data_IF_158711455634
#
_entry.id   IF_158711455634
#
_cell.length_a   1.000
_cell.length_b   1.000
_cell.length_c   1.000
_cell.angle_alpha   90.00
_cell.angle_beta   90.00
_cell.angle_gamma   90.00
#
_symmetry.space_group_name_H-M   'P 1'
#
loop_
_entity.id
_entity.type
_entity.pdbx_description
1 polymer ?
#
# COMPACT_ATOMS: atom_id res chain seq x y z
N UNK A 1 25.27 -5.41 71.82
CA UNK A 1 24.64 -6.85 72.44
C UNK A 1 23.64 -6.92 73.07
N UNK A 2 23.06 -5.86 73.36
CA UNK A 2 21.04 -6.13 73.99
C UNK A 2 20.61 -5.79 72.78
N UNK A 3 20.21 -5.44 71.52
CA UNK A 3 19.81 -5.50 70.66
C UNK A 3 18.84 -7.11 69.97
N UNK A 4 19.22 -7.79 70.54
CA UNK A 4 19.15 -9.31 69.87
C UNK A 4 17.69 -9.81 71.08
N UNK A 5 17.43 -9.56 72.21
CA UNK A 5 17.17 -10.11 73.63
C UNK A 5 15.55 -9.13 73.28
N UNK A 6 14.32 -10.55 73.64
CA UNK A 6 13.22 -9.86 74.02
C UNK A 6 12.81 -8.90 75.47
N UNK A 7 12.70 -7.58 75.66
CA UNK A 7 12.29 -7.16 76.92
C UNK A 7 12.10 -7.64 77.73
N UNK A 8 11.31 -8.76 77.72
CA UNK A 8 10.12 -9.53 78.84
C UNK A 8 10.91 -10.78 79.01
N UNK A 9 11.90 -11.35 78.57
CA UNK A 9 13.21 -12.29 78.46
C UNK A 9 13.95 -11.90 78.94
N UNK A 10 14.60 -10.78 79.06
CA UNK A 10 15.58 -10.38 79.81
C UNK A 10 14.86 -9.66 81.21
N UNK A 11 14.42 -9.36 81.37
CA UNK A 11 13.35 -9.15 82.95
C UNK A 11 12.99 -10.10 83.62
N UNK A 12 12.85 -11.58 82.75
CA UNK A 12 12.68 -12.88 83.72
C UNK A 12 14.10 -13.15 84.21
N UNK A 13 15.35 -13.06 83.19
CA UNK A 13 16.76 -13.94 83.35
C UNK A 13 17.40 -12.71 84.78
N UNK A 14 16.95 -11.49 84.43
CA UNK A 14 17.45 -10.51 85.97
C UNK A 14 16.95 -11.02 87.08
N UNK A 15 15.42 -11.21 87.22
CA UNK A 15 14.57 -11.70 88.41
C UNK A 15 15.30 -12.77 88.51
N UNK A 16 15.53 -14.10 87.70
CA UNK A 16 16.04 -15.69 88.36
C UNK A 16 17.00 -14.87 88.80
N UNK A 17 18.70 -14.53 88.20
CA UNK A 17 19.33 -14.66 89.18
C UNK A 17 19.36 -13.76 90.26
N UNK A 18 18.76 -12.66 90.44
CA UNK A 18 18.74 -12.04 91.41
C UNK A 18 17.98 -12.78 93.12
N UNK A 19 16.91 -14.03 92.24
CA UNK A 19 16.01 -14.89 93.32
C UNK A 19 17.48 -15.88 93.90
N UNK A 20 18.10 -16.47 92.61
CA UNK A 20 19.14 -17.33 92.92
C UNK A 20 20.25 -16.63 93.94
N UNK A 21 20.76 -15.16 93.56
CA UNK A 21 21.53 -14.68 94.71
C UNK A 21 21.10 -14.41 96.13
N UNK A 22 19.56 -13.90 96.43
CA UNK A 22 18.91 -14.18 97.75
C UNK A 22 18.94 -15.70 97.92
N UNK A 23 18.45 -16.42 97.57
CA UNK A 23 18.64 -17.94 98.24
C UNK A 23 20.19 -18.43 98.38
N UNK A 24 21.31 -17.87 98.01
CA UNK A 24 22.40 -18.23 98.06
C UNK A 24 22.94 -17.46 99.13
N UNK A 25 22.59 -16.52 99.39
CA UNK A 25 23.86 -15.86 100.18
C UNK A 25 22.72 -14.89 101.49
N UNK A 26 20.82 -14.35 101.25
CA UNK A 26 20.45 -13.72 102.48
C UNK A 26 19.86 -15.02 103.05
N UNK A 27 19.42 -16.26 102.26
CA UNK A 27 18.28 -17.14 103.23
C UNK A 27 18.67 -18.84 103.16
N UNK A 28 20.15 -18.90 103.18
CA UNK A 28 20.38 -20.36 102.90
C UNK A 28 19.94 -20.74 104.26
N UNK A 29 19.36 -21.87 104.31
CA UNK A 29 18.56 -23.23 105.25
C UNK A 29 18.75 -24.17 104.69
N UNK A 30 19.16 -25.27 105.47
CA UNK A 30 17.93 -27.02 104.95
C UNK A 30 17.17 -27.12 104.01
N UNK A 31 16.29 -26.70 104.30
CA UNK A 31 14.92 -26.42 103.83
C UNK A 31 14.99 -25.00 102.56
N UNK A 32 15.52 -24.37 102.48
CA UNK A 32 15.84 -23.30 101.51
C UNK A 32 16.86 -24.59 100.25
N UNK A 33 17.63 -24.89 100.71
CA UNK A 33 18.14 -26.07 99.78
C UNK A 33 17.60 -27.33 99.01
N UNK A 34 16.50 -27.75 99.88
CA UNK A 34 15.51 -28.43 99.11
C UNK A 34 14.43 -27.40 98.06
N UNK A 35 13.98 -26.79 98.89
CA UNK A 35 13.18 -25.70 97.86
C UNK A 35 13.28 -25.13 97.15
N UNK A 36 14.58 -24.37 96.95
CA UNK A 36 14.51 -23.27 96.04
C UNK A 36 15.41 -23.98 94.83
N UNK A 37 15.59 -24.94 94.72
CA UNK A 37 15.86 -25.28 92.90
C UNK A 37 14.78 -25.47 92.52
N UNK A 38 13.91 -26.00 92.80
CA UNK A 38 12.85 -26.40 92.32
C UNK A 38 11.56 -25.34 91.71
N UNK A 39 11.64 -24.04 92.78
CA UNK A 39 11.68 -22.66 92.31
C UNK A 39 12.25 -22.34 90.89
N UNK A 40 13.41 -22.41 91.17
CA UNK A 40 14.48 -21.59 90.09
C UNK A 40 13.84 -22.48 88.79
N UNK A 41 14.04 -24.08 88.81
CA UNK A 41 13.71 -24.61 87.72
C UNK A 41 12.59 -24.40 87.28
N UNK A 42 11.45 -24.29 87.90
CA UNK A 42 9.97 -24.14 87.36
C UNK A 42 9.60 -23.05 86.76
N UNK A 43 10.38 -21.62 87.20
CA UNK A 43 10.68 -20.07 86.75
C UNK A 43 11.34 -20.26 85.18
N UNK A 44 12.23 -20.85 85.42
CA UNK A 44 13.33 -21.73 83.89
C UNK A 44 12.43 -21.79 83.28
N UNK A 45 11.14 -23.16 83.24
CA UNK A 45 10.85 -23.99 82.05
C UNK A 45 9.51 -23.16 81.69
N UNK A 46 8.72 -22.08 82.84
CA UNK A 46 8.18 -21.44 82.40
C UNK A 46 8.38 -20.33 81.76
N UNK A 47 9.84 -19.61 81.39
CA UNK A 47 10.52 -18.39 80.90
C UNK A 47 10.36 -19.18 79.33
N UNK A 48 10.81 -20.49 79.46
CA UNK A 48 10.71 -20.99 78.00
C UNK A 48 9.46 -21.57 77.51
N UNK A 49 8.11 -21.85 77.86
CA UNK A 49 6.90 -21.59 77.65
C UNK A 49 6.52 -20.07 77.02
N UNK A 50 6.76 -19.37 77.58
CA UNK A 50 6.03 -17.76 77.42
C UNK A 50 7.29 -17.70 76.32
N UNK A 51 8.48 -17.22 75.87
CA UNK A 51 8.98 -17.54 74.77
C UNK A 51 8.66 -18.20 73.91
N UNK A 52 8.72 -18.97 73.78
CA UNK A 52 7.83 -19.83 72.47
C UNK A 52 6.60 -19.24 72.31
N UNK A 53 5.39 -18.78 72.92
CA UNK A 53 4.14 -18.16 72.88
C UNK A 53 4.32 -17.06 72.66
N UNK A 54 5.38 -16.11 72.56
CA UNK A 54 5.23 -15.04 72.13
C UNK A 54 5.93 -14.86 70.71
N UNK A 55 6.76 -15.92 70.52
CA UNK A 55 7.77 -16.36 68.96
C UNK A 55 6.45 -17.00 67.95
N UNK A 56 5.32 -17.33 68.79
CA UNK A 56 3.92 -17.54 67.97
C UNK A 56 2.81 -17.19 67.37
N UNK A 57 2.86 -15.95 68.28
CA UNK A 57 1.97 -14.72 68.70
C UNK A 57 2.41 -13.75 67.02
N UNK A 58 3.47 -13.93 66.66
CA UNK A 58 3.23 -13.17 65.28
C UNK A 58 4.14 -13.75 64.31
N UNK A 59 3.69 -15.24 64.25
CA UNK A 59 3.84 -16.23 63.41
C UNK A 59 2.57 -15.97 61.78
N UNK A 60 3.14 -15.73 60.89
CA UNK A 60 1.76 -15.77 59.73
C UNK A 60 2.03 -16.94 58.99
N UNK A 61 1.14 -17.29 58.94
CA UNK A 61 1.10 -18.72 57.97
C UNK A 61 0.79 -18.61 56.73
N UNK A 62 1.06 -17.48 56.29
CA UNK A 62 0.70 -16.78 54.48
C UNK A 62 2.35 -16.72 54.61
N UNK A 63 3.09 -15.79 55.21
CA UNK A 63 4.37 -15.81 55.02
C UNK A 63 5.57 -16.48 55.91
N UNK A 64 5.61 -17.64 55.20
CA UNK A 64 6.51 -18.74 56.31
C UNK A 64 7.97 -17.75 56.60
N UNK A 65 8.38 -17.11 55.24
CA UNK A 65 9.93 -16.21 55.03
C UNK A 65 10.18 -15.55 56.58
N UNK A 66 9.00 -14.63 56.33
CA UNK A 66 9.30 -14.07 57.08
C UNK A 66 9.22 -13.93 58.40
N UNK A 67 8.23 -15.04 58.93
CA UNK A 67 7.81 -15.57 60.38
C UNK A 67 9.10 -16.30 60.78
N UNK A 68 9.75 -16.96 60.40
CA UNK A 68 10.14 -18.19 60.97
C UNK A 68 11.60 -17.29 61.48
N UNK A 69 12.49 -16.43 60.77
CA UNK A 69 13.14 -15.28 61.98
C UNK A 69 12.77 -14.71 63.16
N UNK A 70 11.36 -14.31 63.15
CA UNK A 70 10.76 -14.06 64.19
C UNK A 70 10.25 -15.00 65.31
N UNK A 71 10.29 -16.64 64.83
CA UNK A 71 9.86 -17.27 65.90
C UNK A 71 11.37 -17.76 66.63
N UNK A 72 12.35 -18.01 65.56
CA UNK A 72 13.77 -18.37 66.08
C UNK A 72 14.47 -17.34 66.75
N UNK A 73 14.30 -16.11 67.05
CA UNK A 73 14.66 -15.12 68.22
C UNK A 73 13.76 -15.48 69.82
N UNK A 74 12.55 -15.25 69.26
CA UNK A 74 11.32 -15.95 70.42
C UNK A 74 12.24 -17.02 71.08
N UNK A 75 12.44 -17.73 70.80
CA UNK A 75 13.07 -19.38 71.02
C UNK A 75 14.46 -19.23 71.34
N UNK A 76 15.26 -18.56 70.88
CA UNK A 76 16.67 -18.17 71.07
C UNK A 76 16.61 -18.04 72.73
N UNK A 77 15.85 -16.81 73.05
CA UNK A 77 15.97 -15.85 74.03
C UNK A 77 15.16 -16.88 75.17
N UNK A 78 14.45 -17.88 75.15
CA UNK A 78 13.63 -18.13 75.89
C UNK A 78 13.97 -19.63 76.28
N UNK A 79 15.18 -20.07 75.67
CA UNK A 79 16.16 -21.07 76.33
C UNK A 79 16.99 -20.80 77.35
N UNK A 80 17.77 -19.08 77.00
CA UNK A 80 18.93 -18.92 78.08
C UNK A 80 18.24 -18.86 79.32
N UNK A 81 16.60 -17.76 79.16
CA UNK A 81 16.00 -17.64 80.71
C UNK A 81 15.75 -19.66 81.54
N UNK A 82 15.83 -20.75 80.93
CA UNK A 82 16.13 -21.79 81.00
C UNK A 82 17.15 -22.38 81.32
N UNK A 83 18.07 -21.94 81.23
CA UNK A 83 19.86 -22.44 81.23
C UNK A 83 20.16 -21.28 82.27
N UNK A 84 19.70 -20.44 82.78
CA UNK A 84 19.60 -19.74 83.70
C UNK A 84 19.04 -20.05 85.19
N UNK A 85 17.53 -20.35 85.06
CA UNK A 85 17.13 -21.07 86.35
C UNK A 85 17.50 -22.42 86.51
N UNK A 86 18.47 -23.28 85.63
CA UNK A 86 18.56 -24.86 85.74
C UNK A 86 20.20 -24.46 86.86
N UNK A 87 20.25 -23.64 86.13
CA UNK A 87 22.26 -23.49 86.63
C UNK A 87 22.54 -22.98 87.80
N UNK A 88 21.28 -22.07 88.11
CA UNK A 88 20.96 -21.47 90.14
C UNK A 88 20.55 -22.95 90.68
N UNK A 89 19.67 -23.52 90.29
CA UNK A 89 19.09 -24.60 90.96
C UNK A 89 20.03 -25.75 91.30
N UNK A 90 21.36 -25.64 90.49
CA UNK A 90 22.07 -26.97 90.41
C UNK A 90 23.30 -26.40 91.29
N UNK A 91 23.50 -25.07 91.40
CA UNK A 91 24.70 -24.69 92.30
C UNK A 91 23.88 -24.67 93.97
N UNK A 92 22.83 -24.76 93.90
CA UNK A 92 22.04 -24.77 95.73
C UNK A 92 22.15 -26.13 96.13
N UNK A 93 21.55 -27.45 94.87
CA UNK A 93 22.29 -28.27 94.84
C UNK A 93 22.70 -29.13 95.87
N UNK A 94 24.32 -28.62 95.24
CA UNK A 94 26.05 -29.24 95.05
C UNK A 94 26.12 -28.66 96.58
N UNK A 95 25.84 -27.43 96.90
CA UNK A 95 26.07 -27.05 98.55
C UNK A 95 25.51 -28.12 99.57
N UNK A 96 24.37 -27.91 99.01
CA UNK A 96 23.42 -29.00 99.91
C UNK A 96 23.99 -30.39 100.52
N UNK A 97 24.56 -30.45 99.41
CA UNK A 97 25.24 -32.14 99.23
C UNK A 97 26.43 -31.91 100.33
N UNK A 98 27.06 -31.30 100.06
CA UNK A 98 28.54 -30.69 100.70
C UNK A 98 28.40 -30.85 102.35
N UNK A 99 27.08 -30.22 102.69
CA UNK A 99 26.92 -29.79 104.00
C UNK A 99 26.58 -31.11 104.98
N UNK A 100 25.82 -31.80 104.43
CA UNK A 100 25.31 -33.39 104.85
C UNK A 100 26.08 -34.14 105.47
N UNK A 101 27.22 -34.14 104.88
CA UNK A 101 28.53 -35.63 105.07
C UNK A 101 29.37 -35.21 105.88
N UNK A 102 29.33 -34.17 106.66
CA UNK A 102 30.18 -33.81 107.80
C UNK A 102 30.02 -34.26 109.02
N UNK A 103 28.63 -35.35 109.99
CA UNK A 103 28.25 -34.78 110.74
C UNK A 103 28.09 -36.91 111.36
N UNK A 104 28.63 -37.74 110.77
CA UNK A 104 27.76 -39.35 111.35
C UNK A 104 28.91 -40.08 111.71
N UNK A 105 30.24 -39.70 112.84
CA UNK A 105 31.06 -40.58 112.74
C UNK A 105 30.99 -40.86 114.23
N UNK A 106 30.31 -41.23 115.43
CA UNK A 106 30.91 -41.25 116.98
C UNK A 106 29.42 -42.02 117.79
N UNK A 107 30.02 -43.23 118.14
CA UNK A 107 29.48 -44.61 118.87
C UNK A 107 29.43 -45.88 118.65
N UNK A 108 30.19 -46.84 119.41
CA UNK A 108 30.28 -47.54 120.43
C UNK A 108 31.43 -48.56 120.18
N UNK A 109 32.01 -48.85 121.65
CA UNK A 109 32.65 -50.23 122.26
C UNK A 109 32.74 -50.62 123.63
N UNK A 110 32.20 -51.52 124.07
CA UNK A 110 32.02 -52.43 125.13
C UNK A 110 32.77 -53.66 125.18
N UNK A 111 33.41 -54.06 126.43
CA UNK A 111 34.02 -55.13 126.36
C UNK A 111 33.62 -56.03 127.78
N UNK A 112 33.50 -57.45 127.37
CA UNK A 112 33.24 -58.37 128.48
C UNK A 112 34.24 -59.18 129.32
N UNK A 113 34.25 -59.48 130.35
CA UNK A 113 34.90 -59.78 131.55
C UNK A 113 35.16 -61.15 132.15
N UNK A 114 36.50 -60.93 133.02
CA UNK A 114 37.61 -62.19 133.09
C UNK A 114 37.02 -63.71 133.11
N UNK A 115 35.91 -64.19 133.91
CA UNK A 115 35.26 -65.22 133.60
C UNK A 115 35.40 -66.11 132.34
N UNK A 116 35.22 -65.93 131.25
CA UNK A 116 35.62 -66.70 130.38
C UNK A 116 37.00 -66.79 130.10
N UNK A 117 37.80 -66.89 130.95
CA UNK A 117 39.44 -66.67 130.21
C UNK A 117 40.17 -67.90 130.66
N UNK A 118 39.56 -68.72 131.94
CA UNK A 118 40.19 -69.84 132.41
C UNK A 118 39.51 -71.11 131.88
N UNK A 119 38.37 -70.75 131.49
CA UNK A 119 37.44 -71.77 130.70
C UNK A 119 37.93 -71.65 129.16
N UNK A 120 38.78 -70.91 128.73
CA UNK A 120 38.85 -70.82 127.28
C UNK A 120 40.44 -71.83 127.15
N UNK A 121 41.27 -71.44 128.15
CA UNK A 121 42.53 -71.93 127.99
C UNK A 121 42.38 -73.50 128.09
N UNK A 122 41.81 -73.80 128.75
CA UNK A 122 41.55 -75.71 128.97
C UNK A 122 40.90 -75.99 127.61
N UNK A 123 40.05 -75.78 127.10
CA UNK A 123 39.82 -75.62 125.96
C UNK A 123 40.46 -75.42 124.13
N UNK A 124 41.42 -74.57 124.98
CA UNK A 124 42.80 -74.20 123.76
C UNK A 124 43.72 -75.03 123.33
N UNK A 125 43.92 -76.04 124.80
CA UNK A 125 45.29 -76.68 124.71
C UNK A 125 44.53 -78.08 124.31
N UNK A 126 43.02 -78.43 124.52
CA UNK A 126 42.96 -79.53 123.73
C UNK A 126 42.70 -79.69 122.42
N UNK A 127 42.28 -78.71 121.80
CA UNK A 127 42.06 -78.12 120.57
C UNK A 127 43.56 -78.23 119.60
N UNK A 128 44.70 -77.69 120.71
CA UNK A 128 45.95 -77.90 119.39
C UNK A 128 46.73 -78.67 119.53
N UNK A 129 46.30 -80.10 120.51
CA UNK A 129 47.06 -81.21 120.21
C UNK A 129 46.99 -82.47 118.95
N UNK A 130 47.99 -82.44 117.92
CA UNK A 130 48.12 -82.70 116.38
C UNK A 130 47.87 -84.14 116.49
N UNK A 131 47.71 -84.56 117.64
CA UNK A 131 47.50 -86.15 117.48
C UNK A 131 46.24 -86.90 117.96
N UNK A 132 44.95 -85.69 118.09
CA UNK A 132 43.76 -85.95 118.04
C UNK A 132 43.08 -85.33 116.81
N UNK A 133 41.76 -86.83 116.57
CA UNK A 133 41.25 -86.71 115.09
C UNK A 133 40.64 -85.58 114.96
N UNK A 134 40.21 -84.79 115.95
CA UNK A 134 38.96 -83.42 116.69
C UNK A 134 40.64 -82.17 116.97
N UNK A 135 41.78 -82.05 115.88
CA UNK A 135 42.28 -81.11 116.48
C UNK A 135 42.29 -80.06 115.64
N UNK A 136 42.81 -78.79 115.50
CA UNK A 136 42.55 -77.48 114.36
C UNK A 136 43.07 -77.88 113.50
N UNK A 137 44.20 -78.45 113.42
CA UNK A 137 45.13 -78.47 111.84
C UNK A 137 44.14 -79.40 110.90
N UNK A 138 43.82 -80.64 111.78
CA UNK A 138 42.56 -81.08 110.95
C UNK A 138 41.28 -80.72 110.55
N UNK A 139 40.71 -80.42 111.42
CA UNK A 139 39.30 -79.96 111.21
C UNK A 139 39.56 -78.39 109.93
N UNK A 140 40.71 -77.71 110.23
CA UNK A 140 41.03 -76.92 109.08
C UNK A 140 41.28 -76.65 107.60
N UNK A 141 41.67 -77.89 107.84
CA UNK A 141 42.55 -78.86 106.67
C UNK A 141 40.99 -79.41 105.74
N UNK A 142 40.11 -79.70 106.61
CA UNK A 142 38.73 -80.21 106.40
C UNK A 142 37.65 -79.32 105.48
N UNK A 143 37.73 -77.99 106.51
CA UNK A 143 36.83 -76.80 106.43
C UNK A 143 37.41 -76.36 105.38
N UNK A 144 38.88 -76.17 104.72
CA UNK A 144 39.47 -75.55 103.50
C UNK A 144 38.89 -76.30 102.22
N UNK A 145 39.36 -77.77 102.42
CA UNK A 145 38.47 -78.89 101.56
C UNK A 145 37.42 -78.82 101.29
N UNK A 146 36.12 -78.70 102.43
CA UNK A 146 34.94 -78.35 102.26
C UNK A 146 34.78 -76.67 101.41
N UNK A 147 35.44 -75.88 101.90
CA UNK A 147 35.27 -74.41 100.71
C UNK A 147 35.59 -74.61 99.44
N UNK A 148 36.84 -74.83 99.20
CA UNK A 148 37.33 -75.51 97.82
C UNK A 148 36.06 -75.97 97.66
N UNK A 149 35.70 -77.23 97.67
CA UNK A 149 34.37 -77.88 97.44
C UNK A 149 33.28 -77.19 96.72
N UNK A 150 33.09 -76.20 97.89
CA UNK A 150 32.05 -75.29 97.69
C UNK A 150 32.08 -74.02 96.18
N UNK A 151 33.72 -73.85 96.05
CA UNK A 151 33.83 -72.55 95.54
C UNK A 151 33.75 -73.53 94.24
N UNK A 152 34.26 -74.58 93.59
CA UNK A 152 34.09 -75.18 92.42
C UNK A 152 32.96 -75.43 92.09
N UNK A 153 31.64 -75.86 92.77
CA UNK A 153 30.28 -76.11 93.03
C UNK A 153 29.86 -75.03 91.93
N UNK A 154 30.66 -73.61 93.12
CA UNK A 154 29.84 -72.29 92.77
C UNK A 154 30.66 -71.60 91.19
N UNK A 155 31.58 -71.99 90.65
CA UNK A 155 32.05 -72.02 89.55
C UNK A 155 31.15 -72.78 88.78
N UNK A 156 30.92 -74.08 88.74
CA UNK A 156 30.30 -74.71 88.10
C UNK A 156 28.78 -74.09 87.74
N UNK A 157 28.56 -73.43 88.65
CA UNK A 157 27.04 -72.93 88.73
C UNK A 157 26.98 -71.38 88.17
N UNK A 158 27.93 -70.66 88.33
CA UNK A 158 27.95 -69.70 87.18
C UNK A 158 28.47 -69.77 85.89
N UNK A 159 29.55 -71.01 85.66
CA UNK A 159 29.45 -71.57 84.28
C UNK A 159 28.07 -71.95 83.69
N UNK A 160 27.32 -72.39 84.41
CA UNK A 160 25.79 -73.21 83.50
C UNK A 160 25.07 -71.94 83.90
N UNK A 161 25.44 -70.50 84.44
CA UNK A 161 24.36 -69.54 84.45
C UNK A 161 24.99 -68.42 83.67
N UNK A 162 25.80 -68.19 82.84
CA UNK A 162 26.69 -67.76 81.64
C UNK A 162 26.17 -68.42 80.42
N UNK A 163 26.13 -69.61 80.53
CA UNK A 163 25.87 -70.86 79.34
C UNK A 163 24.28 -69.92 79.15
N UNK A 164 23.37 -70.30 80.21
CA UNK A 164 22.39 -70.09 80.33
C UNK A 164 21.75 -68.29 79.70
N UNK A 165 21.99 -67.63 80.12
CA UNK A 165 22.18 -66.30 80.06
C UNK A 165 22.00 -65.90 78.92
N UNK A 166 23.45 -66.20 78.15
CA UNK A 166 24.06 -66.06 76.61
C UNK A 166 22.95 -66.61 75.55
N UNK A 167 22.92 -67.65 75.71
CA UNK A 167 21.29 -68.77 75.14
C UNK A 167 19.95 -67.88 75.08
N UNK A 168 19.67 -67.47 76.58
CA UNK A 168 18.61 -66.57 76.33
C UNK A 168 18.75 -65.23 76.10
N UNK A 169 19.81 -64.59 76.28
CA UNK A 169 19.73 -63.28 75.80
C UNK A 169 20.00 -63.07 73.95
N UNK A 170 20.69 -64.35 73.19
CA UNK A 170 20.66 -64.69 71.91
C UNK A 170 18.66 -65.31 71.42
N UNK A 171 18.20 -65.23 72.53
CA UNK A 171 16.41 -66.29 71.39
C UNK A 171 16.28 -65.13 71.98
N UNK A 172 16.42 -64.15 73.14
CA UNK A 172 15.70 -62.72 73.14
C UNK A 172 16.15 -61.70 71.97
N UNK A 173 16.83 -61.75 71.49
CA UNK A 173 17.65 -60.84 70.36
C UNK A 173 17.02 -61.34 69.21
N UNK A 174 17.01 -62.37 69.08
CA UNK A 174 16.51 -63.24 67.72
C UNK A 174 14.88 -63.21 67.71
N UNK A 175 14.25 -63.39 68.56
CA UNK A 175 12.54 -62.58 68.64
C UNK A 175 12.73 -61.33 68.46
N UNK A 176 13.06 -60.59 69.05
CA UNK A 176 13.36 -59.47 69.44
C UNK A 176 13.34 -58.59 67.21
N UNK A 177 14.31 -59.64 66.50
CA UNK A 177 14.68 -58.97 65.87
C UNK A 177 13.35 -59.44 64.57
N UNK A 178 13.20 -60.62 64.84
CA UNK A 178 12.15 -60.92 64.11
C UNK A 178 10.73 -60.44 63.85
N UNK A 179 10.50 -59.85 65.09
CA UNK A 179 9.26 -59.11 65.18
C UNK A 179 9.44 -57.86 64.77
N UNK A 180 10.63 -57.27 65.02
CA UNK A 180 11.00 -55.96 64.27
C UNK A 180 10.95 -56.16 63.01
N UNK A 181 11.57 -57.19 61.60
CA UNK A 181 11.53 -57.92 60.55
C UNK A 181 9.83 -57.93 60.32
N UNK A 182 9.40 -58.62 60.83
CA UNK A 182 7.54 -58.89 60.82
C UNK A 182 6.92 -57.42 60.34
N UNK A 183 6.82 -56.69 61.19
CA UNK A 183 6.57 -55.96 61.47
C UNK A 183 6.87 -54.42 60.02
N UNK A 184 8.43 -54.44 59.97
CA UNK A 184 8.70 -53.66 59.25
C UNK A 184 8.18 -53.98 57.72
N UNK A 185 8.16 -55.38 57.40
CA UNK A 185 7.32 -56.08 56.03
C UNK A 185 5.82 -55.56 56.31
N UNK A 186 5.32 -55.78 56.95
CA UNK A 186 4.08 -55.21 57.46
C UNK A 186 3.67 -54.12 56.80
N UNK A 187 4.21 -53.06 57.61
CA UNK A 187 4.35 -51.58 57.45
C UNK A 187 4.80 -51.22 55.84
N UNK A 188 5.53 -51.47 55.30
CA UNK A 188 6.25 -51.35 53.88
C UNK A 188 5.20 -52.18 53.10
N UNK A 189 4.41 -52.96 53.31
CA UNK A 189 3.60 -53.37 52.11
C UNK A 189 2.18 -52.79 52.41
N UNK A 190 2.09 -52.46 53.44
CA UNK A 190 0.67 -51.53 54.22
C UNK A 190 0.64 -49.79 53.19
N UNK A 191 1.66 -49.34 53.99
CA UNK A 191 2.49 -48.01 53.64
C UNK A 191 2.75 -47.88 52.10
N UNK A 192 3.43 -49.06 51.70
CA UNK A 192 3.93 -48.35 50.39
C UNK A 192 3.44 -48.78 49.20
N UNK A 193 2.43 -49.81 49.86
CA UNK A 193 1.71 -50.73 48.44
C UNK A 193 0.29 -49.70 48.08
N UNK A 194 -0.09 -48.71 49.16
CA UNK A 194 -0.98 -47.53 48.75
C UNK A 194 -0.49 -46.57 48.28
N UNK A 195 0.92 -46.20 48.54
CA UNK A 195 1.42 -45.20 47.72
C UNK A 195 2.02 -45.66 46.39
N UNK A 196 2.17 -46.38 46.13
CA UNK A 196 2.62 -47.40 45.00
C UNK A 196 1.34 -47.11 43.60
N UNK A 197 0.23 -47.47 44.40
CA UNK A 197 -1.19 -47.44 44.01
C UNK A 197 -1.19 -45.98 43.24
N UNK A 198 -1.25 -45.03 44.41
CA UNK A 198 -1.86 -43.75 44.30
C UNK A 198 -0.79 -43.31 43.35
N UNK A 199 0.59 -43.49 43.04
CA UNK A 199 1.75 -42.92 42.66
C UNK A 199 0.69 -43.46 40.88
N UNK A 200 0.36 -45.41 40.81
CA UNK A 200 0.33 -45.52 39.45
C UNK A 200 -1.01 -44.89 38.94
N UNK A 201 -1.88 -44.66 39.57
CA UNK A 201 -2.93 -43.66 39.34
C UNK A 201 -2.73 -42.47 38.90
N UNK A 202 -1.94 -41.50 39.52
CA UNK A 202 -1.07 -40.32 38.93
C UNK A 202 -0.60 -40.51 37.79
N UNK A 203 0.07 -41.53 37.38
CA UNK A 203 0.82 -41.98 36.14
C UNK A 203 -0.22 -41.78 35.05
N UNK A 204 -0.74 -42.67 35.63
CA UNK A 204 -2.24 -42.90 34.02
C UNK A 204 -2.97 -41.66 34.04
N UNK A 205 -3.13 -40.83 34.87
CA UNK A 205 -3.93 -39.85 34.32
C UNK A 205 -3.07 -38.64 33.64
N UNK A 206 -1.52 -38.68 34.30
CA UNK A 206 -0.57 -37.96 32.93
C UNK A 206 -0.53 -38.38 31.85
N UNK A 207 -0.35 -39.98 31.55
CA UNK A 207 -0.32 -40.33 30.05
C UNK A 207 -2.13 -39.96 29.67
N UNK A 208 -3.21 -40.19 30.41
CA UNK A 208 -4.18 -39.50 29.67
C UNK A 208 -4.43 -38.28 29.17
N UNK A 209 -3.73 -37.00 30.24
CA UNK A 209 -3.35 -35.86 30.10
C UNK A 209 -2.33 -35.77 28.88
N UNK A 210 -1.21 -35.99 28.66
CA UNK A 210 -0.48 -36.22 27.78
C UNK A 210 -0.75 -36.61 26.23
N UNK A 211 -1.51 -37.24 26.08
CA UNK A 211 -2.51 -38.12 25.25
C UNK A 211 -3.27 -36.67 24.58
N UNK A 212 -4.45 -36.40 25.34
CA UNK A 212 -5.44 -35.37 25.40
C UNK A 212 -4.76 -33.85 25.09
N UNK A 213 -3.41 -33.64 25.19
CA UNK A 213 -3.03 -32.52 24.51
C UNK A 213 -2.12 -32.43 23.79
N UNK A 214 -1.58 -33.95 23.00
CA UNK A 214 -1.06 -34.04 22.14
C UNK A 214 -2.20 -33.76 20.84
N UNK A 215 -3.45 -34.37 21.34
CA UNK A 215 -4.96 -34.39 20.31
C UNK A 215 -5.22 -32.57 20.40
N UNK A 216 -5.09 -31.78 21.49
CA UNK A 216 -5.66 -30.60 21.37
C UNK A 216 -4.55 -29.85 20.77
N UNK A 217 -2.81 -30.14 20.73
CA UNK A 217 -2.00 -29.41 19.92
C UNK A 217 -2.44 -29.75 18.41
N UNK A 218 -2.62 -31.35 17.89
CA UNK A 218 -3.17 -31.46 16.70
C UNK A 218 -4.20 -30.43 15.98
N UNK A 219 -5.41 -30.29 17.00
CA UNK A 219 -6.46 -28.92 16.39
C UNK A 219 -5.83 -27.70 16.44
N UNK A 220 -5.35 -27.36 17.32
CA UNK A 220 -4.23 -25.37 17.64
C UNK A 220 -3.44 -25.81 16.08
N UNK A 221 -2.95 -27.08 15.80
CA UNK A 221 -2.04 -26.46 14.51
C UNK A 221 -2.79 -26.73 13.31
N UNK A 222 -4.28 -27.31 13.18
CA UNK A 222 -4.73 -27.17 11.85
C UNK A 222 -5.44 -25.90 11.86
N UNK A 223 -5.98 -25.33 12.88
CA UNK A 223 -7.12 -24.54 12.66
C UNK A 223 -5.89 -22.85 12.45
N UNK A 224 -4.87 -22.99 13.15
CA UNK A 224 -3.54 -21.91 12.91
C UNK A 224 -3.18 -22.07 11.68
N UNK A 225 -3.02 -23.68 10.66
CA UNK A 225 -2.80 -23.40 9.37
C UNK A 225 -3.60 -22.91 8.80
N UNK A 226 -4.76 -23.15 9.06
CA UNK A 226 -6.47 -22.83 8.45
C UNK A 226 -6.39 -21.28 8.24
N UNK A 227 -6.17 -20.65 9.44
CA UNK A 227 -6.00 -19.42 10.02
C UNK A 227 -4.84 -18.68 9.15
N UNK A 228 -3.61 -19.18 8.59
CA UNK A 228 -2.28 -18.85 7.75
C UNK A 228 -2.79 -18.82 6.36
N UNK A 229 -4.11 -19.85 6.12
CA UNK A 229 -4.34 -19.72 4.86
C UNK A 229 -5.39 -18.90 4.16
N UNK A 230 -6.42 -18.31 5.51
CA UNK A 230 -7.22 -17.48 5.24
C UNK A 230 -6.70 -16.10 5.07
N UNK A 231 -5.29 -15.87 5.69
CA UNK A 231 -4.21 -14.69 5.64
C UNK A 231 -3.88 -14.33 4.27
N UNK A 232 -3.48 -15.64 3.75
CA UNK A 232 -3.01 -15.62 2.57
C UNK A 232 -3.86 -15.34 1.54
N UNK A 233 -5.19 -15.94 1.80
CA UNK A 233 -6.36 -15.09 0.56
C UNK A 233 -6.59 -13.59 0.72
N UNK A 234 -6.84 -13.44 1.63
CA UNK A 234 -7.04 -11.86 2.34
C UNK A 234 -6.16 -10.96 1.25
N UNK A 235 -5.12 -11.43 1.23
CA UNK A 235 -3.52 -10.93 1.19
C UNK A 235 -3.64 -10.54 -0.35
N UNK A 236 -4.07 -11.78 -0.91
CA UNK A 236 -4.30 -11.83 -2.28
C UNK A 236 -5.68 -10.67 -2.73
N UNK A 237 -6.50 -10.80 -1.97
CA UNK A 237 -8.27 -9.72 -2.01
C UNK A 237 -7.10 -8.63 -1.98
N UNK A 238 -6.88 -8.42 -0.88
CA UNK A 238 -6.02 -6.67 -0.74
C UNK A 238 -5.08 -6.25 -2.07
N UNK A 239 -4.63 -7.33 -2.24
CA UNK A 239 -3.61 -6.88 -3.43
C UNK A 239 -4.54 -6.17 -4.35
N UNK A 240 -5.53 -7.45 -4.96
CA UNK A 240 -6.86 -7.06 -5.94
C UNK A 240 -7.05 -5.74 -5.75
N UNK A 241 -7.59 -5.86 -4.96
CA UNK A 241 -8.29 -4.11 -4.27
C UNK A 241 -7.55 -2.61 -4.71
N UNK A 242 -6.01 -2.52 -3.84
CA UNK A 242 -5.38 -1.77 -4.54
C UNK A 242 -5.02 -1.78 -5.79
N UNK A 243 -4.92 -2.98 -6.86
CA UNK A 243 -4.94 -2.55 -8.12
C UNK A 243 -6.02 -2.60 -8.77
N UNK A 244 -7.14 -2.21 -8.60
CA UNK A 244 -8.40 -1.92 -8.72
C UNK A 244 -8.56 -0.28 -8.90
N UNK A 245 -8.01 -0.03 -7.06
CA UNK A 245 -8.44 1.41 -6.97
C UNK A 245 -7.13 2.23 -7.49
N UNK A 246 -6.14 1.80 -7.90
CA UNK A 246 -5.21 2.58 -8.83
C UNK A 246 -5.62 2.52 -10.48
N UNK A 247 -6.58 1.75 -10.73
CA UNK A 247 -6.84 2.15 -12.41
C UNK A 247 -8.23 2.50 -11.87
N UNK A 248 -8.95 2.99 -10.95
CA UNK A 248 -9.89 3.72 -10.34
C UNK A 248 -8.87 5.66 -10.92
N UNK A 249 -8.16 5.58 -10.41
CA UNK A 249 -7.19 6.76 -10.32
C UNK A 249 -7.26 6.94 -11.54
N UNK A 250 -6.28 6.07 -12.89
CA UNK A 250 -6.59 6.38 -13.81
C UNK A 250 -7.69 6.30 -14.77
N UNK A 251 -8.62 6.37 -14.33
CA UNK A 251 -10.05 5.95 -14.96
C UNK A 251 -10.60 7.50 -14.70
N UNK A 252 -10.44 8.07 -13.56
CA UNK A 252 -10.79 9.67 -12.97
C UNK A 252 -9.74 10.72 -13.89
N UNK A 253 -8.35 10.46 -14.25
CA UNK A 253 -7.31 11.15 -15.24
C UNK A 253 -8.27 11.08 -16.40
N UNK A 254 -8.50 10.22 -17.13
CA UNK A 254 -9.40 9.50 -18.40
C UNK A 254 -10.51 10.79 -18.33
N UNK A 255 -11.20 10.26 -17.25
CA UNK A 255 -12.67 11.24 -17.31
C UNK A 255 -12.49 13.09 -17.30
N UNK A 256 -10.88 13.48 -16.78
CA UNK A 256 -10.52 14.83 -16.54
C UNK A 256 -10.61 15.11 -17.85
N UNK A 257 -9.29 14.53 -18.28
CA UNK A 257 -9.76 14.43 -19.70
C UNK A 257 -10.35 14.71 -21.06
N UNK A 258 -11.67 13.92 -20.75
CA UNK A 258 -12.68 13.89 -21.66
C UNK A 258 -13.62 15.47 -21.39
N UNK A 259 -13.17 15.56 -20.13
CA UNK A 259 -14.23 16.65 -19.67
C UNK A 259 -13.63 18.22 -20.20
N UNK A 260 -12.21 18.02 -20.33
CA UNK A 260 -11.46 18.96 -20.59
C UNK A 260 -12.02 19.11 -22.33
N UNK A 261 -11.87 18.01 -22.62
CA UNK A 261 -11.63 18.06 -24.55
C UNK A 261 -13.57 18.12 -24.93
N UNK A 262 -14.52 17.65 -24.18
CA UNK A 262 -15.76 18.57 -23.76
C UNK A 262 -16.43 20.14 -23.81
N UNK A 263 -15.07 20.29 -22.74
CA UNK A 263 -14.96 22.17 -23.14
C UNK A 263 -14.34 22.79 -23.97
N UNK A 264 -13.40 22.18 -24.58
CA UNK A 264 -12.66 22.63 -25.78
C UNK A 264 -13.80 22.77 -26.96
N UNK A 265 -14.42 21.35 -27.20
CA UNK A 265 -15.54 21.02 -27.92
C UNK A 265 -16.12 22.36 -27.72
N UNK A 266 -16.91 22.27 -26.48
CA UNK A 266 -18.03 23.53 -26.59
C UNK A 266 -18.18 24.75 -26.91
N UNK A 267 -16.53 25.46 -26.46
CA UNK A 267 -16.31 26.65 -26.52
C UNK A 267 -15.89 26.73 -28.39
N UNK A 268 -15.32 25.50 -29.36
CA UNK A 268 -15.49 25.68 -30.30
C UNK A 268 -16.79 25.56 -31.44
N UNK A 269 -17.95 25.01 -30.84
CA UNK A 269 -19.08 25.56 -30.87
C UNK A 269 -20.15 26.30 -30.75
N UNK A 270 -19.54 27.20 -29.78
CA UNK A 270 -20.15 28.17 -30.09
C UNK A 270 -19.11 29.36 -30.35
N UNK A 271 -18.22 29.32 -30.85
CA UNK A 271 -16.97 30.27 -31.65
C UNK A 271 -18.28 29.78 -33.19
N UNK A 272 -18.44 28.68 -33.45
CA UNK A 272 -19.32 28.45 -34.87
C UNK A 272 -19.95 29.06 -34.82
N UNK A 273 -21.24 28.75 -34.13
CA UNK A 273 -22.66 29.35 -33.48
C UNK A 273 -22.18 31.16 -33.73
N UNK A 274 -21.97 31.46 -32.94
CA UNK A 274 -20.65 33.01 -33.48
C UNK A 274 -20.56 33.34 -34.88
N UNK A 275 -19.95 32.74 -35.42
CA UNK A 275 -19.50 33.12 -36.69
C UNK A 275 -20.86 32.85 -38.05
N UNK A 276 -21.29 31.65 -37.92
CA UNK A 276 -22.61 31.63 -38.19
C UNK A 276 -23.71 32.81 -38.00
N UNK A 277 -23.57 33.02 -36.76
CA UNK A 277 -24.31 34.09 -36.04
C UNK A 277 -24.25 36.28 -37.07
N UNK A 278 -22.59 36.01 -37.08
CA UNK A 278 -22.33 37.47 -37.50
C UNK A 278 -22.31 37.06 -39.46
N UNK A 279 -22.28 35.74 -40.02
CA UNK A 279 -22.57 35.39 -41.49
C UNK A 279 -23.82 35.54 -41.61
N UNK A 280 -25.35 35.75 -40.85
CA UNK A 280 -26.63 35.82 -40.92
C UNK A 280 -26.31 37.37 -40.70
N UNK A 281 -25.84 37.96 -39.83
CA UNK A 281 -26.20 39.61 -39.73
C UNK A 281 -25.28 40.47 -41.25
N UNK A 282 -24.26 39.55 -41.47
CA UNK A 282 -23.50 40.28 -42.71
C UNK A 282 -24.46 40.18 -44.00
N UNK A 283 -24.69 39.25 -43.93
CA UNK A 283 -25.80 38.48 -45.25
C UNK A 283 -27.20 38.99 -45.10
N UNK A 284 -27.67 39.77 -43.68
CA UNK A 284 -28.94 40.82 -43.02
C UNK A 284 -28.70 41.90 -44.11
N UNK A 285 -27.21 42.55 -43.60
CA UNK A 285 -27.34 43.79 -44.11
C UNK A 285 -26.55 43.81 -45.60
N UNK A 286 -26.40 42.59 -46.44
CA UNK A 286 -26.06 42.45 -47.89
C UNK A 286 -26.88 42.58 -48.14
N UNK A 287 -28.63 41.82 -48.33
CA UNK A 287 -29.88 42.15 -48.87
C UNK A 287 -30.38 43.59 -49.35
N UNK A 288 -30.63 44.25 -48.04
CA UNK A 288 -30.77 45.73 -48.71
C UNK A 288 -29.96 46.60 -49.65
N UNK A 289 -28.35 46.19 -49.26
CA UNK A 289 -27.57 46.47 -50.77
C UNK A 289 -27.72 46.12 -51.90
N UNK A 290 -28.45 44.61 -51.65
CA UNK A 290 -28.52 44.10 -52.77
C UNK A 290 -29.62 44.51 -53.91
N UNK A 291 -30.64 45.32 -52.69
CA UNK A 291 -31.91 46.07 -53.19
C UNK A 291 -31.74 47.12 -53.99
N UNK A 292 -30.87 47.81 -53.02
CA UNK A 292 -30.27 49.27 -53.82
C UNK A 292 -29.79 49.11 -55.16
N UNK A 293 -28.88 47.79 -55.27
CA UNK A 293 -28.37 47.85 -56.41
C UNK A 293 -29.05 47.42 -57.59
N UNK A 294 -29.93 46.98 -57.11
CA UNK A 294 -31.24 46.41 -58.22
C UNK A 294 -32.12 47.12 -58.66
N UNK A 295 -32.43 48.08 -58.00
CA UNK A 295 -33.67 49.40 -57.66
C UNK A 295 -32.11 49.93 -58.56
N UNK A 296 -30.95 50.63 -58.58
CA UNK A 296 -30.53 51.79 -59.54
C UNK A 296 -30.05 51.04 -60.61
N UNK A 297 -30.15 49.16 -60.78
CA UNK A 297 -29.46 49.05 -62.05
C UNK A 297 -30.90 49.17 -62.94
N UNK A 298 -32.21 49.24 -62.34
CA UNK A 298 -33.24 48.95 -63.07
C UNK A 298 -33.55 50.32 -63.35
N UNK A 299 -33.64 51.61 -62.36
CA UNK A 299 -33.50 52.88 -62.69
C UNK A 299 -32.76 53.62 -63.97
N UNK A 300 -31.43 52.94 -63.55
CA UNK A 300 -30.10 53.57 -64.53
C UNK A 300 -30.58 52.93 -65.83
N UNK A 301 -31.20 51.58 -66.11
CA UNK A 301 -31.54 50.99 -67.35
C UNK A 301 -32.91 51.73 -67.74
N UNK A 302 -33.84 51.99 -67.28
CA UNK A 302 -35.09 52.95 -67.59
C UNK A 302 -34.76 54.02 -68.16
N UNK A 303 -33.59 55.09 -67.30
CA UNK A 303 -33.25 56.29 -67.36
C UNK A 303 -32.48 55.90 -68.92
N UNK A 304 -31.00 54.96 -68.94
CA UNK A 304 -30.98 54.61 -70.47
C UNK A 304 -31.46 55.13 -71.46
N UNK A 305 -32.92 53.94 -71.63
CA UNK A 305 -33.72 53.14 -72.26
C UNK A 305 -34.30 54.86 -72.75
N UNK A 306 -35.08 55.57 -71.91
CA UNK A 306 -35.60 56.98 -71.91
C UNK A 306 -34.48 57.89 -72.81
N UNK A 307 -33.28 57.80 -72.47
CA UNK A 307 -32.25 58.87 -72.83
C UNK A 307 -31.77 58.16 -74.77
N UNK A 308 -31.59 56.80 -74.83
CA UNK A 308 -31.77 56.26 -75.90
C UNK A 308 -33.09 56.61 -76.66
N UNK A 309 -33.99 56.64 -76.30
CA UNK A 309 -35.62 56.73 -76.97
C UNK A 309 -35.30 58.22 -77.37
N UNK A 310 -35.24 59.28 -76.44
CA UNK A 310 -35.44 60.33 -76.86
C UNK A 310 -33.95 61.07 -78.18
N UNK A 311 -32.88 60.03 -78.12
CA UNK A 311 -31.74 60.40 -78.75
C UNK A 311 -32.02 59.76 -80.28
N UNK A 312 -32.37 58.71 -80.31
CA UNK A 312 -33.07 58.04 -81.45
C UNK A 312 -34.42 58.97 -82.63
N UNK A 313 -35.49 59.70 -81.12
CA UNK A 313 -36.45 60.81 -82.18
C UNK A 313 -35.42 61.59 -82.42
N UNK A 314 -34.40 62.08 -81.44
CA UNK A 314 -33.87 63.48 -82.47
C UNK A 314 -32.77 63.01 -83.68
N UNK A 315 -32.26 62.15 -83.35
CA UNK A 315 -31.38 61.34 -84.74
C UNK A 315 -32.41 61.35 -85.98
N UNK A 316 -33.30 61.04 -85.85
CA UNK A 316 -34.14 60.89 -86.97
C UNK A 316 -35.13 62.16 -87.31
N UNK A 317 -34.83 62.82 -86.29
CA UNK A 317 -35.45 64.67 -86.50
C UNK A 317 -34.18 65.02 -87.43
N UNK A 318 -33.32 64.76 -87.08
CA UNK A 318 -31.88 65.24 -87.88
C UNK A 318 -32.07 64.31 -89.25
N UNK A 319 -32.14 63.54 -89.22
CA UNK A 319 -31.73 63.04 -90.47
C UNK A 319 -32.78 62.71 -91.66
N UNK A 320 -34.05 63.43 -90.95
CA UNK A 320 -35.65 64.10 -91.80
C UNK A 320 -35.09 65.18 -92.22
N UNK A 321 -34.74 66.39 -91.20
CA UNK A 321 -33.75 67.52 -91.74
C UNK A 321 -33.09 67.17 -92.78
N UNK A 322 -32.49 66.17 -92.95
CA UNK A 322 -31.13 66.03 -93.74
C UNK A 322 -31.43 65.36 -95.33
N UNK A 323 -32.35 64.66 -94.86
CA UNK A 323 -32.98 63.97 -96.22
C UNK A 323 -33.70 65.05 -96.63
N UNK A 324 -34.49 66.13 -96.18
CA UNK A 324 -35.21 67.20 -96.47
C UNK A 324 -34.13 67.85 -97.66
N UNK A 325 -33.10 68.68 -96.56
CA UNK A 325 -32.36 69.83 -97.44
C UNK A 325 -31.43 69.16 -98.94
N UNK A 326 -31.34 67.50 -98.74
CA UNK A 326 -30.76 66.88 -99.48
C UNK A 326 -31.50 66.44 -101.03
N UNK A 327 -32.96 66.49 -100.76
CA UNK A 327 -34.03 66.54 -101.45
C UNK A 327 -34.00 68.16 -101.70
N UNK A 328 -34.29 69.36 -101.24
CA UNK A 328 -33.97 70.63 -101.82
C UNK A 328 -32.85 70.43 -102.54
N UNK A 329 -31.25 70.20 -102.57
CA UNK A 329 -30.24 70.16 -102.93
C UNK A 329 -30.38 69.90 -104.48
N UNK A 330 -31.04 68.32 -104.21
CA UNK A 330 -31.36 67.81 -105.45
C UNK A 330 -31.92 68.49 -106.61
N UNK A 331 -33.15 68.96 -106.11
CA UNK A 331 -34.40 69.75 -106.94
C UNK A 331 -33.18 71.08 -107.35
N UNK A 332 -32.71 71.66 -106.67
CA UNK A 332 -31.88 72.70 -107.31
C UNK A 332 -30.65 72.46 -107.97
N UNK A 333 -29.78 71.62 -108.07
CA UNK A 333 -29.28 71.12 -108.95
C UNK A 333 -29.92 70.33 -110.23
N UNK A 334 -30.91 69.98 -110.12
CA UNK A 334 -31.56 69.92 -110.76
C UNK A 334 -32.24 70.59 -112.15
N UNK A 335 -32.87 71.54 -111.43
CA UNK A 335 -33.33 72.55 -112.39
C UNK A 335 -32.15 73.49 -112.70
N UNK A 336 -30.89 73.83 -112.34
CA UNK A 336 -29.67 74.32 -112.83
C UNK A 336 -29.38 73.66 -113.82
N UNK A 337 -29.20 72.32 -113.64
CA UNK A 337 -28.91 71.06 -115.05
C UNK A 337 -29.79 70.72 -115.82
N UNK A 338 -31.19 71.65 -115.49
CA UNK A 338 -32.06 71.70 -116.97
C UNK A 338 -32.04 72.90 -117.38
N UNK A 339 -31.87 73.97 -116.94
CA UNK A 339 -31.42 75.35 -117.25
C UNK A 339 -30.22 75.30 -118.29
N UNK A 340 -28.77 74.46 -118.08
CA UNK A 340 -28.02 74.31 -118.31
C UNK A 340 -28.12 73.53 -119.81
N UNK A 341 -28.82 72.76 -119.49
CA UNK A 341 -29.28 71.39 -120.86
C UNK A 341 -30.35 72.51 -121.78
N UNK A 342 -31.23 73.08 -121.54
CA UNK A 342 -31.98 73.96 -122.16
C UNK A 342 -31.21 75.19 -122.87
N UNK A 343 -29.52 75.77 -122.14
CA UNK A 343 -28.94 76.56 -122.99
C UNK A 343 -28.15 76.02 -124.33
N UNK A 344 -27.67 74.67 -123.61
CA UNK A 344 -26.97 74.07 -125.00
C UNK A 344 -27.78 73.63 -125.81
N UNK A 345 -29.15 73.56 -125.62
CA UNK A 345 -29.70 73.16 -126.75
C UNK A 345 -30.03 74.32 -127.73
N UNK A 346 -30.39 75.08 -127.09
CA UNK A 346 -30.53 76.72 -127.71
C UNK A 346 -29.09 76.95 -128.19
N UNK A 347 -27.98 76.93 -127.64
CA UNK A 347 -26.65 77.24 -128.75
C UNK A 347 -26.62 76.18 -129.68
N UNK A 348 -27.32 75.01 -129.84
CA UNK A 348 -27.37 73.69 -131.00
C UNK A 348 -27.96 73.67 -131.70
N UNK A 349 -28.99 74.48 -131.62
CA UNK A 349 -29.91 75.24 -132.82
C UNK A 349 -29.32 76.23 -133.35
N UNK A 350 -29.18 77.63 -132.83
CA UNK A 350 -28.15 78.36 -133.57
C UNK A 350 -27.24 78.10 -133.78
N UNK A 351 -26.14 77.02 -133.78
CA UNK A 351 -25.07 76.18 -134.63
C UNK A 351 -25.96 75.66 -135.99
N UNK A 352 -27.15 75.09 -135.46
CA UNK A 352 -27.57 74.75 -136.64
C UNK A 352 -28.24 75.27 -138.06
N UNK A 353 -29.21 76.58 -137.44
CA UNK A 353 -28.93 77.91 -138.43
C UNK A 353 -27.95 78.42 -139.12
N UNK A 354 -26.66 78.68 -138.63
CA UNK A 354 -25.64 79.04 -139.18
C UNK A 354 -24.73 77.79 -140.20
N UNK A 355 -25.23 76.67 -139.84
CA UNK A 355 -24.67 75.24 -140.87
C UNK A 355 -25.69 75.54 -142.01
N UNK A 356 -26.58 75.60 -141.82
CA UNK A 356 -27.52 75.75 -142.85
C UNK A 356 -27.65 76.53 -144.09
N UNK A 357 -27.33 77.75 -143.22
CA UNK A 357 -26.81 79.21 -143.93
C UNK A 357 -25.30 78.98 -144.79
N UNK A 358 -24.79 78.36 -144.12
CA UNK A 358 -23.48 78.13 -144.93
C UNK A 358 -23.71 76.96 -146.33
N UNK A 359 -24.72 75.82 -145.92
CA UNK A 359 -24.80 74.82 -146.65
C UNK A 359 -25.88 75.06 -148.11
N UNK A 360 -26.29 76.16 -148.12
CA UNK A 360 -27.27 76.88 -149.36
C UNK A 360 -26.33 77.49 -150.08
N UNK A 361 -24.98 78.39 -149.34
CA UNK A 361 -24.09 78.85 -149.83
C UNK A 361 -23.16 78.38 -150.72
N UNK A 362 -22.70 77.22 -150.28
CA UNK A 362 -21.92 75.87 -151.03
C UNK A 362 -22.67 75.63 -152.15
N UNK A 363 -24.21 75.19 -151.96
CA UNK A 363 -24.62 74.93 -152.75
C UNK A 363 -25.04 75.68 -154.24
N UNK A 364 -25.39 76.76 -153.75
CA UNK A 364 -25.57 78.07 -154.79
C UNK A 364 -23.83 77.93 -155.51
N UNK A 365 -22.84 78.32 -154.84
CA UNK A 365 -21.81 78.11 -155.76
C UNK A 365 -21.16 77.07 -156.43
N UNK A 366 -21.55 75.53 -156.31
CA UNK A 366 -21.78 74.53 -156.61
C UNK A 366 -22.21 74.85 -158.14
N UNK A 367 -23.66 75.35 -157.97
CA UNK A 367 -24.47 74.80 -159.32
C UNK A 367 -23.67 76.27 -160.43
N UNK A 368 -23.27 77.10 -159.69
CA UNK A 368 -22.77 77.90 -160.99
C UNK A 368 -21.86 77.03 -161.40
N UNK A 369 -21.00 76.30 -161.02
CA UNK A 369 -19.23 75.94 -161.55
C UNK A 369 -19.95 74.88 -162.23
N UNK A 370 -20.73 73.88 -161.58
CA UNK A 370 -21.31 72.49 -162.85
C UNK A 370 -22.22 73.07 -164.31
N UNK A 371 -22.85 74.38 -163.57
CA UNK A 371 -23.32 75.27 -165.29
C UNK A 371 -22.30 75.53 -166.32
N UNK A 372 -21.35 76.08 -165.98
CA UNK A 372 -20.38 76.64 -166.29
C UNK A 372 -19.72 75.33 -167.09
N UNK A 373 -19.41 74.54 -166.40
CA UNK A 373 -18.56 72.81 -167.01
C UNK A 373 -19.50 72.70 -167.91
N UNK A 374 -21.28 72.35 -167.67
CA UNK A 374 -21.75 72.29 -169.02
C UNK A 374 -21.94 72.55 -170.27
N UNK A 375 -22.18 74.34 -170.28
CA UNK A 375 -21.56 74.96 -171.16
C UNK A 375 -20.42 74.86 -171.94
N UNK A 376 -19.55 74.65 -171.43
CA UNK A 376 -18.09 74.84 -171.91
C UNK A 376 -17.66 73.27 -172.56
N UNK A 377 -18.38 72.16 -172.26
CA UNK A 377 -18.17 70.63 -173.06
C UNK A 377 -18.85 70.86 -173.88
N UNK A 378 -20.35 71.80 -174.22
CA UNK A 378 -21.07 71.67 -175.26
C UNK A 378 -20.33 72.52 -176.27
N UNK A 379 -19.65 73.41 -176.38
CA UNK A 379 -18.60 74.28 -176.88
C UNK A 379 -17.89 73.25 -177.59
N UNK A 380 -17.10 72.54 -177.19
CA UNK A 380 -16.05 71.53 -177.68
C UNK A 380 -16.56 70.92 -178.35
N UNK A 381 -17.83 70.07 -178.28
CA UNK A 381 -18.32 68.81 -179.40
C UNK A 381 -19.27 69.40 -180.39
N UNK A 382 -19.45 70.82 -180.44
CA UNK A 382 -19.73 71.75 -181.50
C UNK A 382 -18.29 71.85 -182.55
N UNK A 383 -17.41 72.02 -181.83
CA UNK A 383 -16.32 72.12 -182.92
C UNK A 383 -15.61 70.82 -183.59
N UNK A 384 -16.17 69.68 -182.45
CA UNK A 384 -15.51 68.35 -183.13
C UNK A 384 -16.39 68.19 -184.49
N UNK A 385 -17.22 68.24 -184.55
CA UNK A 385 -18.46 67.83 -185.54
C UNK A 385 -17.95 68.73 -186.78
N UNK A 386 -17.85 69.97 -186.53
CA UNK A 386 -18.04 70.65 -187.91
C UNK A 386 -16.21 70.28 -188.49
N UNK A 387 -15.71 70.29 -187.93
CA UNK A 387 -14.30 69.61 -188.48
C UNK A 387 -14.75 68.07 -189.17
N UNK A 388 -15.21 67.35 -188.79
CA UNK A 388 -15.46 66.09 -189.32
C UNK A 388 -16.29 66.21 -190.45
N UNK A 389 -17.72 67.37 -190.56
CA UNK A 389 -18.41 67.55 -191.92
C UNK A 389 -17.65 67.98 -193.05
N UNK A 390 -16.19 69.45 -192.97
CA UNK A 390 -15.58 69.53 -193.89
C UNK A 390 -14.14 68.34 -194.55
N UNK A 391 -14.25 67.57 -193.56
CA UNK A 391 -13.20 66.67 -194.59
C UNK A 391 -13.84 65.71 -195.32
N UNK A 392 -15.56 65.12 -194.77
CA UNK A 392 -15.94 63.91 -195.18
C UNK A 392 -17.16 64.66 -196.85
N UNK A 393 -17.24 65.41 -196.80
CA UNK A 393 -17.51 66.19 -197.95
C UNK A 393 -16.27 66.71 -198.78
N UNK A 394 -15.02 67.16 -198.55
CA UNK A 394 -14.70 67.77 -200.12
C UNK A 394 -13.78 67.06 -201.08
N UNK A 395 -13.60 65.65 -200.89
CA UNK A 395 -13.40 65.14 -202.30
C UNK A 395 -14.65 64.36 -203.22
N UNK A 396 -15.58 64.80 -202.75
CA UNK A 396 -17.28 64.41 -203.78
C UNK A 396 -17.13 65.70 -204.46
N UNK A 397 -17.29 67.29 -204.18
CA UNK A 397 -17.22 68.16 -204.45
C UNK A 397 -16.32 67.94 -205.77
N UNK A 398 -15.10 67.76 -205.78
CA UNK A 398 -13.91 67.89 -206.41
C UNK A 398 -14.29 66.56 -207.57
N UNK A 399 -14.54 65.66 -207.05
CA UNK A 399 -14.97 64.56 -208.34
C UNK A 399 -16.54 65.13 -209.05
N UNK A 400 -17.29 65.62 -208.42
CA UNK A 400 -18.63 66.35 -209.36
C UNK A 400 -18.24 67.50 -210.28
N UNK A 401 -17.26 68.25 -210.07
CA UNK A 401 -16.52 69.57 -210.90
C UNK A 401 -15.95 68.77 -211.91
N UNK A 402 -14.92 67.73 -212.14
CA UNK A 402 -14.57 66.60 -213.22
C UNK A 402 -15.75 66.16 -213.99
N UNK A 403 -16.63 66.12 -213.19
CA UNK A 403 -18.28 65.52 -214.42
C UNK A 403 -18.72 67.06 -214.73
N UNK A 404 -18.88 67.60 -214.29
CA UNK A 404 -19.61 69.10 -214.88
C UNK A 404 -18.45 69.36 -216.14
N UNK A 405 -17.36 69.77 -215.68
CA UNK A 405 -16.20 70.00 -216.54
C UNK A 405 -16.06 68.61 -217.96
N UNK A 406 -16.73 67.63 -217.52
CA UNK A 406 -16.66 66.67 -218.64
C UNK A 406 -18.18 66.63 -219.74
N UNK A 407 -18.94 67.39 -219.22
CA UNK A 407 -20.49 67.66 -219.86
C UNK A 407 -20.14 69.06 -220.71
N UNK A 408 -19.66 69.45 -220.28
CA UNK A 408 -19.37 70.97 -221.55
C UNK A 408 -18.27 71.03 -222.49
N UNK A 409 -17.79 69.43 -222.60
CA UNK A 409 -17.19 69.63 -223.95
C UNK A 409 -17.94 68.70 -225.02
N UNK A 410 -19.69 68.47 -224.80
CA UNK A 410 -20.24 68.05 -225.95
C UNK A 410 -20.96 69.03 -226.83
N UNK A 411 -20.22 70.24 -226.80
CA UNK A 411 -20.62 71.07 -227.83
C UNK A 411 -19.64 72.22 -228.09
N UNK A 412 -18.47 71.58 -228.26
CA UNK A 412 -17.57 72.16 -229.39
C UNK A 412 -16.32 70.94 -229.35
#
# INVERSE_FOLDING_TARGET
MMEQFSLWTLGLIVVITALTFFFHFYRYSIRTAEVAPNILTSIGIFGTFLGVALGLWHFDTADIHGSVPKLMDGLKTAFWSSIVGLLGALTLKIRGAVAQTARREVQQTRVATIDDLDASLKHLADVMNPAADSGLPQQLGRQHLQTLDRMNDIISSLETYQERQAEANAKALVHAIEMVMREFNTKINEQYGDNFKRLNESVIAMLEWQQNYKEQLGTLIGEQERTASAMSEAGEAFEYMVKHANAFNGISESLQDLLNGLEAQRQNLQSQLGSLADLVNHAADGLPKLEERVVGLTQGMSDALQMQQRWAVEELTKMQRNTEQQLQQMQASSNQRLQEQQQQSLAQLQRLGERVERQVTVLDESMETELNKALKSFGMQLTALSEKFVSDYSPLTEKLQRLVAMAERIDE
#
